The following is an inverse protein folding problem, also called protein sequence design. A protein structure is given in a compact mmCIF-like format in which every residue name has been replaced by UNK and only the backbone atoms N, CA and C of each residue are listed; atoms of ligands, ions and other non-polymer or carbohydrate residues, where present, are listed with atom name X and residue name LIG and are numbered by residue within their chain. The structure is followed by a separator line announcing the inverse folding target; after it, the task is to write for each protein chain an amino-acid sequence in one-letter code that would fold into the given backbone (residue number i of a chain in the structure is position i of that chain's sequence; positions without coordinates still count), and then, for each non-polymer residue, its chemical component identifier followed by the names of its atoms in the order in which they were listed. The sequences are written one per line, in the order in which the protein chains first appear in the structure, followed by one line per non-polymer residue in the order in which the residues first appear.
data_IF_665012226190
#
_entry.id   IF_665012226190
#
_cell.length_a   1.000
_cell.length_b   1.000
_cell.length_c   1.000
_cell.angle_alpha   90.00
_cell.angle_beta   90.00
_cell.angle_gamma   90.00
#
_symmetry.space_group_name_H-M   'P 1'
#
loop_
_entity.id
_entity.type
_entity.pdbx_description
1 polymer ?
#
# COMPACT_ATOMS: atom_id res chain seq x y z
N UNK A 1 5.35 13.59 -13.71
CA UNK A 1 4.71 13.13 -12.98
C UNK A 1 3.42 13.46 -12.33
N UNK A 2 2.32 12.90 -12.31
CA UNK A 2 1.56 14.07 -12.05
C UNK A 2 1.27 13.50 -10.63
N UNK A 3 0.53 14.43 -9.89
CA UNK A 3 0.09 14.12 -8.46
C UNK A 3 -1.25 13.74 -8.24
N UNK A 4 -1.59 12.54 -7.11
CA UNK A 4 -2.33 11.57 -6.88
C UNK A 4 -2.74 11.66 -5.37
N UNK A 5 -4.35 11.20 -5.31
CA UNK A 5 -4.78 11.43 -4.11
C UNK A 5 -5.20 9.96 -3.66
N UNK A 6 -5.56 9.44 -2.51
CA UNK A 6 -5.63 8.06 -2.63
C UNK A 6 -6.55 8.30 -1.74
N UNK A 7 -7.94 7.32 -1.86
CA UNK A 7 -8.95 7.23 -0.68
C UNK A 7 -8.87 5.75 -0.06
N UNK A 8 -9.10 4.89 0.90
CA UNK A 8 -8.66 3.92 1.73
C UNK A 8 -10.46 3.77 2.45
N UNK A 9 -11.09 2.36 2.00
CA UNK A 9 -11.97 2.73 2.71
C UNK A 9 -11.51 1.63 3.97
N UNK A 10 -11.76 1.92 5.11
CA UNK A 10 -11.76 1.44 6.39
C UNK A 10 -12.46 0.40 6.88
N UNK A 11 -13.75 0.59 6.76
CA UNK A 11 -14.95 -0.14 6.98
C UNK A 11 -14.79 -1.98 6.40
N UNK A 12 -15.80 -2.76 7.09
CA UNK A 12 -16.06 -3.76 6.70
C UNK A 12 -17.61 -3.71 5.63
N UNK A 13 -17.62 -2.54 4.73
CA UNK A 13 -18.87 -3.08 3.98
C UNK A 13 -18.25 -1.99 2.86
N UNK A 14 -18.94 -2.19 1.92
CA UNK A 14 -18.21 -1.14 0.25
C UNK A 14 -18.95 0.03 0.47
N UNK A 15 -18.12 1.10 0.05
CA UNK A 15 -18.24 2.49 0.04
C UNK A 15 -18.41 2.79 -1.40
N UNK A 16 -19.96 3.39 -1.90
CA UNK A 16 -19.72 3.91 -2.61
C UNK A 16 -18.96 5.75 -2.86
N UNK A 17 -18.19 5.90 -3.51
CA UNK A 17 -17.76 7.26 -4.13
C UNK A 17 -18.63 8.07 -5.08
N UNK A 18 -19.46 7.40 -5.68
CA UNK A 18 -20.10 8.14 -6.68
C UNK A 18 -20.60 9.51 -6.05
N UNK A 19 -21.10 10.41 -7.09
CA UNK A 19 -21.52 11.60 -6.26
C UNK A 19 -20.68 12.25 -5.07
N UNK A 20 -19.34 11.87 -4.19
CA UNK A 20 -18.97 12.38 -3.30
C UNK A 20 -18.08 12.76 -4.09
N UNK A 21 -17.77 14.33 -3.42
CA UNK A 21 -16.88 15.35 -3.81
C UNK A 21 -15.61 15.29 -3.17
N UNK A 22 -14.64 15.26 -3.56
CA UNK A 22 -13.08 16.01 -3.73
C UNK A 22 -12.83 17.45 -3.91
N UNK A 23 -12.45 18.15 -2.84
CA UNK A 23 -12.50 19.61 -2.55
C UNK A 23 -10.61 19.85 -2.21
N UNK A 24 -10.15 20.77 -2.89
CA UNK A 24 -8.75 21.29 -2.94
C UNK A 24 -8.94 22.90 -2.55
N UNK A 25 -7.73 23.51 -1.64
CA UNK A 25 -8.01 24.61 -1.99
C UNK A 25 -5.81 24.44 -1.61
N UNK A 26 -5.25 25.51 -2.69
CA UNK A 26 -4.00 25.80 -2.25
C UNK A 26 -3.71 27.19 -2.71
N UNK A 27 -4.67 27.99 -2.11
CA UNK A 27 -4.80 29.35 -1.28
C UNK A 27 -6.36 29.52 -0.48
N UNK A 28 -6.13 30.73 0.29
CA UNK A 28 -6.92 31.02 0.91
C UNK A 28 -8.49 31.61 -0.10
N UNK A 29 -9.33 31.31 -0.02
CA UNK A 29 -10.12 31.54 -0.60
C UNK A 29 -10.72 31.19 -2.30
N UNK A 30 -9.35 29.66 -2.77
CA UNK A 30 -9.50 28.88 -3.89
C UNK A 30 -9.56 27.89 -3.71
N UNK A 31 -10.89 27.22 -3.81
CA UNK A 31 -11.28 26.13 -3.27
C UNK A 31 -11.98 25.66 -4.75
N UNK A 32 -11.21 24.68 -5.27
CA UNK A 32 -11.61 23.58 -6.61
C UNK A 32 -12.49 22.73 -5.97
N UNK A 33 -13.51 21.99 -6.66
CA UNK A 33 -14.15 20.93 -6.19
C UNK A 33 -14.24 20.31 -7.67
N UNK A 34 -14.15 18.99 -7.42
CA UNK A 34 -14.28 17.88 -8.11
C UNK A 34 -15.38 17.08 -7.94
N UNK A 35 -16.38 16.12 -8.74
CA UNK A 35 -17.85 15.95 -8.14
C UNK A 35 -17.28 14.12 -9.00
N UNK A 36 -16.91 13.73 -8.11
CA UNK A 36 -17.12 11.89 -8.54
C UNK A 36 -18.45 11.89 -9.55
N UNK A 37 -18.14 11.02 -10.72
CA UNK A 37 -19.12 10.90 -11.38
C UNK A 37 -20.13 9.79 -11.21
N UNK A 38 -21.28 9.10 -11.35
CA UNK A 38 -21.99 8.68 -11.01
C UNK A 38 -21.65 7.42 -12.10
N UNK A 39 -22.45 6.35 -12.34
CA UNK A 39 -22.14 5.20 -13.31
C UNK A 39 -21.02 4.77 -13.39
N UNK A 40 -19.98 4.55 -12.86
CA UNK A 40 -18.44 4.01 -12.75
C UNK A 40 -18.55 3.24 -11.84
N UNK A 41 -18.58 1.63 -12.23
CA UNK A 41 -18.99 0.58 -11.36
C UNK A 41 -17.19 0.83 -10.26
N UNK A 42 -16.14 1.00 -11.02
CA UNK A 42 -14.72 1.48 -9.87
C UNK A 42 -14.93 2.10 -8.83
N UNK A 43 -16.36 3.51 -8.62
CA UNK A 43 -16.28 4.20 -7.46
C UNK A 43 -16.79 2.87 -6.45
N UNK A 44 -17.65 1.89 -6.76
CA UNK A 44 -17.95 1.19 -5.28
C UNK A 44 -16.28 0.75 -4.66
N UNK A 45 -15.87 1.13 -3.86
CA UNK A 45 -14.38 0.29 -3.00
C UNK A 45 -14.59 -0.57 -2.10
N UNK A 46 -14.52 -1.77 -2.54
CA UNK A 46 -14.71 -2.27 -1.55
C UNK A 46 -14.01 -2.52 -0.05
N UNK A 47 -14.56 -3.51 1.02
CA UNK A 47 -13.93 -3.73 2.31
C UNK A 47 -12.03 -3.40 2.07
N UNK A 48 -11.60 -2.93 2.69
CA UNK A 48 -10.20 -2.51 3.17
C UNK A 48 -9.25 -2.25 1.60
N UNK A 49 -10.10 -2.02 0.38
CA UNK A 49 -9.32 -1.57 -0.77
C UNK A 49 -9.17 -0.22 -0.74
N UNK A 50 -8.40 0.69 -1.97
CA UNK A 50 -7.99 1.76 -1.94
C UNK A 50 -8.55 2.45 -3.71
N UNK A 51 -9.07 3.55 -3.53
CA UNK A 51 -9.25 3.82 -5.05
C UNK A 51 -8.10 5.42 -5.03
N UNK A 52 -7.44 5.20 -6.10
CA UNK A 52 -6.45 6.90 -6.59
C UNK A 52 -7.13 7.22 -7.85
N UNK A 53 -6.97 8.71 -7.56
CA UNK A 53 -7.54 9.86 -8.21
C UNK A 53 -5.82 10.48 -8.23
N UNK A 54 -5.75 11.10 -9.61
CA UNK A 54 -4.92 11.77 -10.42
C UNK A 54 -5.30 13.15 -10.67
N UNK A 55 -4.65 14.26 -9.54
CA UNK A 55 -4.94 15.32 -9.67
C UNK A 55 -3.86 16.00 -11.27
N UNK A 56 -4.52 15.23 -12.37
CA UNK A 56 -3.66 15.92 -14.04
C UNK A 56 -4.49 17.06 -14.18
N UNK A 57 -5.60 17.05 -14.18
CA UNK A 57 -6.64 18.55 -14.43
C UNK A 57 -7.04 18.29 -15.65
N UNK A 58 -7.59 16.89 -15.68
CA UNK A 58 -7.71 16.19 -17.03
C UNK A 58 -9.22 15.20 -16.58
N UNK A 59 -10.31 15.48 -16.41
CA UNK A 59 -11.76 15.06 -15.72
C UNK A 59 -11.87 14.26 -17.13
N UNK A 60 -10.98 15.06 -18.63
CA UNK A 60 -12.05 14.23 -20.16
C UNK A 60 -11.21 12.10 -19.72
N UNK A 61 -10.12 12.09 -19.20
CA UNK A 61 -9.61 11.28 -19.36
C UNK A 61 -10.32 9.92 -18.48
N UNK A 62 -10.75 10.26 -17.66
CA UNK A 62 -11.76 9.14 -17.14
C UNK A 62 -12.21 9.65 -15.61
N UNK A 63 -12.95 9.08 -14.84
CA UNK A 63 -13.67 9.14 -13.45
C UNK A 63 -12.69 9.65 -12.69
N UNK A 64 -11.35 8.96 -12.58
CA UNK A 64 -10.17 8.93 -11.45
C UNK A 64 -9.52 9.57 -12.17
N UNK A 65 -9.53 10.88 -13.15
CA UNK A 65 -8.78 12.42 -13.08
C UNK A 65 -9.74 13.15 -13.25
N UNK A 66 -8.88 14.19 -11.86
CA UNK A 66 -9.71 15.26 -11.32
C UNK A 66 -9.66 16.70 -12.08
N UNK A 67 -10.38 17.39 -11.85
CA UNK A 67 -10.22 18.89 -12.68
C UNK A 67 -9.35 19.79 -11.62
N UNK A 68 -8.06 19.66 -11.29
CA UNK A 68 -7.55 20.38 -10.29
C UNK A 68 -6.43 19.49 -10.29
N UNK A 69 -5.29 20.74 -10.27
CA UNK A 69 -4.03 20.09 -10.27
C UNK A 69 -3.40 20.04 -8.60
N UNK A 70 -2.13 20.13 -7.42
CA UNK A 70 -2.28 20.37 -6.68
C UNK A 70 -0.59 20.85 -6.92
N UNK A 71 -0.51 22.20 -6.13
CA UNK A 71 0.75 22.89 -5.81
C UNK A 71 1.66 22.44 -5.39
N UNK A 72 3.18 22.12 -5.74
CA UNK A 72 3.99 21.45 -4.56
C UNK A 72 4.56 22.35 -3.37
N UNK A 73 4.60 23.95 -4.05
CA UNK A 73 5.00 25.19 -3.74
C UNK A 73 4.25 25.66 -2.60
N UNK A 74 3.00 25.40 -2.59
CA UNK A 74 2.38 26.18 -1.25
C UNK A 74 1.58 24.73 -0.61
N UNK A 75 0.96 25.46 0.75
CA UNK A 75 0.15 24.69 1.12
C UNK A 75 -0.79 23.94 0.94
N UNK A 76 -1.33 22.73 0.80
CA UNK A 76 -2.43 21.77 0.04
C UNK A 76 -3.49 21.31 1.04
N UNK A 77 -4.58 22.18 1.10
CA UNK A 77 -5.74 21.56 1.48
C UNK A 77 -6.76 20.56 0.88
N UNK A 78 -6.97 19.34 1.30
CA UNK A 78 -7.96 18.28 0.68
C UNK A 78 -8.55 17.92 1.32
N UNK A 79 -9.77 18.05 1.06
CA UNK A 79 -10.89 17.37 1.93
C UNK A 79 -12.16 16.32 0.63
N UNK A 80 -12.32 15.36 1.33
CA UNK A 80 -13.55 14.61 0.77
C UNK A 80 -14.63 14.49 1.83
N UNK A 81 -15.82 14.97 0.88
CA UNK A 81 -16.90 15.14 1.24
C UNK A 81 -17.99 14.14 0.33
N UNK A 82 -18.91 13.53 1.53
CA UNK A 82 -19.92 12.37 1.11
C UNK A 82 -20.81 13.36 -0.15
N UNK A 83 -21.83 12.74 -1.15
CA UNK A 83 -22.83 13.50 -1.93
C UNK A 83 -24.01 14.79 -0.99
N UNK A 84 -23.95 14.29 0.51
CA UNK A 84 -24.89 15.03 1.10
C UNK A 84 -24.05 16.74 1.55
N UNK A 85 -22.73 16.73 1.30
CA UNK A 85 -21.48 17.55 1.31
C UNK A 85 -21.41 17.71 2.79
N UNK A 86 -21.30 16.64 3.58
CA UNK A 86 -20.97 16.44 4.86
C UNK A 86 -19.26 15.96 4.87
N UNK A 87 -18.89 16.83 5.37
CA UNK A 87 -17.30 16.24 5.42
C UNK A 87 -16.84 14.59 5.81
N UNK A 88 -15.98 13.96 5.52
CA UNK A 88 -15.69 12.17 5.69
C UNK A 88 -14.06 12.85 6.43
N UNK A 89 -13.18 13.23 5.25
CA UNK A 89 -12.03 13.17 5.78
C UNK A 89 -11.87 14.04 5.23
N UNK A 90 -10.24 14.60 5.83
CA UNK A 90 -9.55 16.18 5.48
C UNK A 90 -8.19 15.75 5.69
N UNK A 91 -7.38 16.82 5.02
CA UNK A 91 -5.70 16.41 5.68
C UNK A 91 -5.12 18.16 4.59
N UNK A 92 -4.22 18.73 5.47
CA UNK A 92 -3.20 20.25 4.96
C UNK A 92 -2.07 19.19 4.64
N UNK A 93 -1.52 19.27 3.43
CA UNK A 93 -0.39 19.25 3.02
C UNK A 93 0.32 20.19 3.20
N UNK A 94 1.92 20.06 3.81
CA UNK A 94 2.60 21.44 4.10
C UNK A 94 3.36 22.10 2.96
N UNK A 95 3.76 23.20 2.58
CA UNK A 95 4.22 23.65 1.43
C UNK A 95 5.74 23.01 1.64
N UNK A 96 6.17 22.76 0.34
CA UNK A 96 7.52 22.25 0.54
C UNK A 96 7.91 21.08 1.11
N UNK A 97 6.61 20.08 2.14
CA UNK A 97 7.25 18.80 2.45
C UNK A 97 7.18 17.50 1.84
N UNK A 98 7.01 17.82 0.34
CA UNK A 98 6.95 16.41 -0.44
C UNK A 98 8.22 16.32 -1.26
N UNK A 99 9.31 16.16 -1.86
CA UNK A 99 10.20 16.10 -2.34
C UNK A 99 9.79 15.19 -3.98
N UNK A 100 10.52 15.15 -5.02
CA UNK A 100 9.93 13.97 -5.83
C UNK A 100 10.36 13.17 -5.23
N UNK A 101 8.78 11.92 -6.07
CA UNK A 101 8.63 10.32 -5.51
C UNK A 101 8.16 10.11 -4.39
N UNK A 102 7.50 11.12 -3.39
CA UNK A 102 7.77 11.12 -2.05
C UNK A 102 5.45 11.38 -1.98
N UNK A 103 5.09 10.84 -0.63
CA UNK A 103 3.75 10.97 -0.34
C UNK A 103 3.70 11.11 0.94
N UNK A 104 2.66 12.08 1.15
CA UNK A 104 2.14 12.77 2.84
C UNK A 104 1.20 11.22 2.70
N UNK A 105 1.29 10.45 3.38
CA UNK A 105 0.71 9.20 3.77
C UNK A 105 0.04 9.24 5.08
N UNK A 106 -1.25 8.42 5.96
CA UNK A 106 -1.36 8.01 7.00
C UNK A 106 0.15 7.15 7.81
N UNK A 107 0.19 6.82 8.65
CA UNK A 107 1.40 6.07 9.16
C UNK A 107 0.91 4.55 8.80
N UNK A 108 -0.38 4.01 8.72
CA UNK A 108 -0.87 2.80 8.34
C UNK A 108 -2.48 3.07 7.94
N UNK A 109 -2.71 2.11 6.74
CA UNK A 109 -4.11 2.53 6.68
C UNK A 109 -5.34 2.84 7.58
N UNK A 110 -6.27 3.79 7.82
CA UNK A 110 -6.75 4.09 8.57
C UNK A 110 -6.33 4.59 10.00
N UNK A 111 -5.35 4.77 10.09
CA UNK A 111 -4.80 5.77 11.77
C UNK A 111 -4.73 6.94 11.11
N UNK A 112 -4.64 7.39 12.57
CA UNK A 112 -4.94 9.13 12.70
C UNK A 112 -3.66 9.68 12.41
N UNK A 113 -2.62 9.58 12.64
CA UNK A 113 -0.92 10.01 12.10
C UNK A 113 -0.79 9.88 10.65
N UNK A 114 0.01 11.58 10.19
CA UNK A 114 0.12 11.47 9.15
C UNK A 114 1.93 11.53 9.01
N UNK A 115 2.28 11.05 7.95
CA UNK A 115 3.76 11.35 7.75
C UNK A 115 4.49 11.42 5.91
N UNK A 116 5.57 11.57 5.95
CA UNK A 116 6.27 11.78 4.47
C UNK A 116 6.81 10.27 4.71
N UNK A 117 6.20 9.50 3.29
CA UNK A 117 6.79 8.36 3.05
C UNK A 117 8.10 8.70 1.46
N UNK A 118 8.83 8.47 2.44
CA UNK A 118 10.50 9.25 1.79
C UNK A 118 10.58 8.39 0.49
N UNK A 119 9.91 6.81 0.19
CA UNK A 119 10.58 5.76 -0.70
C UNK A 119 11.80 4.76 -0.52
N UNK A 120 12.26 5.25 1.15
CA UNK A 120 13.46 4.37 1.54
C UNK A 120 13.40 4.41 2.92
N UNK A 121 14.06 3.01 3.14
CA UNK A 121 13.65 2.67 4.70
C UNK A 121 12.54 1.59 5.15
N UNK A 122 11.52 2.30 5.71
CA UNK A 122 10.47 1.42 6.11
C UNK A 122 9.02 2.49 5.29
N UNK A 123 9.31 3.70 4.94
CA UNK A 123 8.99 4.21 4.30
C UNK A 123 8.45 4.01 3.13
N UNK A 124 7.80 3.36 2.61
CA UNK A 124 7.60 3.01 1.23
C UNK A 124 6.39 4.11 0.66
N UNK A 125 6.55 4.61 -0.75
CA UNK A 125 5.01 5.48 -1.35
C UNK A 125 4.53 3.76 -2.46
N UNK A 126 3.62 3.98 -1.47
CA UNK A 126 2.47 2.69 -2.16
C UNK A 126 1.22 2.81 -2.54
N UNK A 127 1.28 3.78 -3.98
CA UNK A 127 -0.34 4.17 -4.66
C UNK A 127 -0.49 2.82 -4.85
N UNK A 128 -1.72 2.42 -4.48
CA UNK A 128 -3.20 1.53 -4.73
C UNK A 128 -2.82 0.14 -3.72
N UNK A 129 -1.67 0.15 -2.80
CA UNK A 129 -1.94 -0.80 -1.95
C UNK A 129 -1.67 -0.37 -0.38
N UNK A 130 -1.18 -1.38 0.59
CA UNK A 130 -1.45 -0.96 1.87
C UNK A 130 -0.22 -0.18 2.77
N UNK A 131 -0.32 1.00 3.50
CA UNK A 131 0.77 1.89 3.89
C UNK A 131 1.33 0.93 4.64
N UNK A 132 1.08 0.25 5.12
CA UNK A 132 2.16 -0.54 5.95
C UNK A 132 3.24 -1.82 4.50
N UNK A 133 4.19 -1.12 4.72
CA UNK A 133 5.28 -1.93 4.05
C UNK A 133 5.65 -3.41 3.95
N UNK A 134 5.14 -4.00 3.01
CA UNK A 134 5.94 -5.52 2.67
C UNK A 134 5.70 -6.24 4.01
N UNK A 135 4.25 -6.84 3.62
CA UNK A 135 4.60 -8.33 4.12
C UNK A 135 5.19 -9.32 3.98
N UNK A 136 5.91 -9.05 2.48
CA UNK A 136 7.03 -9.74 1.54
C UNK A 136 8.68 -9.85 2.48
N UNK A 137 8.42 -8.60 2.68
CA UNK A 137 10.01 -8.85 3.33
C UNK A 137 9.96 -8.63 5.24
N UNK A 138 8.77 -8.74 5.78
CA UNK A 138 8.66 -9.25 7.25
C UNK A 138 8.32 -10.86 7.08
N UNK A 139 8.07 -11.35 6.44
CA UNK A 139 7.47 -12.74 6.12
C UNK A 139 9.04 -13.52 5.82
N UNK A 140 9.94 -12.90 4.76
CA UNK A 140 11.03 -12.95 4.25
C UNK A 140 12.08 -12.89 5.91
N UNK A 141 12.20 -11.67 6.24
CA UNK A 141 12.76 -11.53 7.78
C UNK A 141 12.71 -12.84 8.54
N UNK A 142 11.02 -12.94 8.87
CA UNK A 142 10.69 -13.86 9.93
C UNK A 142 10.90 -15.26 9.65
N UNK A 143 11.55 -15.60 8.05
CA UNK A 143 11.61 -16.52 7.52
C UNK A 143 13.07 -17.38 8.03
N UNK A 144 13.72 -15.37 7.42
CA UNK A 144 15.21 -15.60 7.48
C UNK A 144 15.70 -15.92 9.38
N UNK A 145 14.79 -15.08 10.28
CA UNK A 145 15.21 -15.24 11.61
C UNK A 145 14.87 -16.76 12.12
N UNK A 146 13.84 -17.62 11.36
CA UNK A 146 13.27 -18.66 11.92
C UNK A 146 14.22 -20.02 11.48
N UNK A 147 15.04 -19.29 9.94
CA UNK A 147 15.83 -20.81 9.27
C UNK A 147 17.15 -20.72 9.42
N UNK A 148 16.88 -19.64 10.70
CA UNK A 148 18.50 -20.28 11.39
C UNK A 148 18.77 -22.11 11.93
N UNK A 149 18.05 -22.53 11.42
CA UNK A 149 17.45 -24.04 11.84
C UNK A 149 17.18 -24.71 10.07
N UNK A 150 17.45 -24.00 9.03
CA UNK A 150 17.06 -24.26 7.88
C UNK A 150 18.30 -25.36 7.51
N UNK A 151 19.34 -24.69 7.44
CA UNK A 151 20.83 -25.04 7.02
C UNK A 151 21.17 -26.77 8.53
N UNK A 152 20.34 -26.68 9.58
CA UNK A 152 20.46 -27.70 10.25
C UNK A 152 19.52 -29.12 9.80
N UNK A 153 18.20 -28.32 9.76
CA UNK A 153 16.91 -29.30 8.55
C UNK A 153 17.71 -29.99 7.97
N UNK A 154 18.67 -29.44 6.12
CA UNK A 154 18.92 -30.12 5.67
C UNK A 154 20.34 -30.78 5.91
N UNK A 155 21.19 -30.35 7.08
CA UNK A 155 22.35 -31.20 7.96
C UNK A 155 21.59 -32.76 8.19
N UNK A 156 20.89 -32.50 9.14
CA UNK A 156 19.81 -33.47 9.69
C UNK A 156 19.54 -34.69 8.70
N UNK A 157 18.69 -34.29 7.83
CA UNK A 157 18.07 -34.90 6.31
C UNK A 157 19.37 -35.45 5.83
N UNK A 158 20.43 -34.59 5.28
CA UNK A 158 21.05 -35.87 4.72
C UNK A 158 21.64 -36.56 5.74
N UNK A 159 22.45 -36.42 6.90
CA UNK A 159 23.20 -37.50 7.57
C UNK A 159 22.21 -38.65 7.95
N UNK A 160 20.56 -38.37 8.27
CA UNK A 160 20.11 -39.73 8.10
C UNK A 160 20.24 -40.74 7.07
N UNK A 161 19.81 -39.95 5.56
CA UNK A 161 20.07 -40.55 4.62
C UNK A 161 21.54 -41.37 4.38
N UNK A 162 22.37 -40.73 4.77
CA UNK A 162 23.80 -40.78 4.69
C UNK A 162 24.00 -42.35 5.61
N UNK A 163 23.80 -42.23 6.72
CA UNK A 163 23.61 -43.06 7.83
C UNK A 163 22.70 -44.26 7.44
N UNK A 164 21.77 -44.30 6.97
CA UNK A 164 21.21 -45.69 6.36
C UNK A 164 21.76 -46.43 5.12
N UNK A 165 22.92 -44.89 3.83
CA UNK A 165 23.13 -45.83 3.24
C UNK A 165 24.51 -47.21 3.75
N UNK A 166 25.28 -45.85 4.89
CA UNK A 166 26.40 -46.74 5.58
C UNK A 166 25.68 -48.13 5.96
N UNK A 167 24.71 -48.21 7.11
CA UNK A 167 23.96 -49.56 7.43
C UNK A 167 23.72 -50.33 6.20
N UNK A 168 23.23 -50.35 4.95
CA UNK A 168 23.25 -50.96 4.00
C UNK A 168 24.23 -51.80 3.39
N UNK A 169 25.40 -50.62 3.45
CA UNK A 169 26.48 -51.03 2.55
C UNK A 169 27.35 -52.30 3.83
N UNK A 170 27.34 -52.01 5.05
CA UNK A 170 27.45 -52.99 5.91
C UNK A 170 27.28 -54.32 5.90
N UNK A 171 25.48 -54.16 5.96
CA UNK A 171 24.67 -55.10 5.88
C UNK A 171 25.02 -56.17 4.49
N UNK A 172 24.91 -55.68 3.40
CA UNK A 172 25.70 -56.14 2.29
C UNK A 172 27.46 -56.62 2.17
N UNK A 173 27.81 -55.78 2.79
CA UNK A 173 29.41 -56.85 2.87
C UNK A 173 29.59 -57.68 3.90
N UNK A 174 28.35 -57.55 5.00
CA UNK A 174 28.36 -59.05 5.96
C UNK A 174 27.71 -59.87 5.02
N UNK A 175 26.53 -59.80 4.52
CA UNK A 175 25.91 -60.95 3.79
C UNK A 175 26.79 -61.18 2.54
N UNK A 176 27.60 -60.76 1.72
CA UNK A 176 28.31 -60.99 0.80
C UNK A 176 29.42 -61.62 1.11
N UNK A 177 29.89 -61.60 2.34
CA UNK A 177 31.04 -62.36 2.62
C UNK A 177 30.79 -64.09 3.25
N UNK A 178 29.39 -64.41 2.87
CA UNK A 178 28.80 -65.63 3.26
C UNK A 178 28.45 -66.18 1.96
#
# INVERSE_FOLDING_TARGET
HSAWIEIFNKSFGSADLAACLLKVSSQPGDTVTYFIPKGDILTLVKPRQHALFWADGEPNRGTFHTSFKLNPETANWVGLFDSGKKLLDQIVVPAGALGPNQSYARVSDGAAEWEVKSGSGDKYVTPSTNNKTLDSNSKMEKFEEHDADGVGMSISAMSVVFCGLILLFIAFKIVGKV
#
